data_IF_452283332393
#
_entry.id   IF_452283332393
#
_cell.length_a   1.000
_cell.length_b   1.000
_cell.length_c   1.000
_cell.angle_alpha   90.00
_cell.angle_beta   90.00
_cell.angle_gamma   90.00
#
_symmetry.space_group_name_H-M   'P 1'
#
loop_
_entity.id
_entity.type
_entity.pdbx_description
1 polymer ?
#
# COMPACT_ATOMS: atom_id res chain seq x y z
N UNK A 1 -20.26 30.91 27.32
CA UNK A 1 -19.24 30.46 26.73
C UNK A 1 -19.74 29.99 25.06
N UNK A 2 -18.73 30.50 24.17
CA UNK A 2 -19.44 31.15 23.32
C UNK A 2 -18.62 29.64 22.27
N UNK A 3 -19.33 29.33 21.69
CA UNK A 3 -19.41 28.36 20.28
C UNK A 3 -18.64 28.37 19.45
N UNK A 4 -18.06 29.85 18.98
CA UNK A 4 -17.56 30.00 17.38
C UNK A 4 -15.93 29.94 17.65
N UNK A 5 -15.14 29.44 18.78
CA UNK A 5 -13.59 28.98 18.61
C UNK A 5 -13.24 27.88 17.69
N UNK A 6 -14.56 26.95 17.32
CA UNK A 6 -13.90 25.42 17.05
C UNK A 6 -14.40 25.82 15.61
N UNK A 7 -14.45 26.87 14.93
CA UNK A 7 -14.39 26.57 13.63
C UNK A 7 -12.88 26.94 12.82
N UNK A 8 -12.03 27.53 13.71
CA UNK A 8 -10.72 28.18 13.34
C UNK A 8 -9.77 27.26 13.48
N UNK A 9 -9.78 25.97 12.71
CA UNK A 9 -8.50 25.01 12.35
C UNK A 9 -8.87 24.33 10.99
N UNK A 10 -9.46 25.12 10.56
CA UNK A 10 -8.60 24.86 8.76
C UNK A 10 -7.07 25.74 8.75
N UNK A 11 -6.22 24.61 8.34
CA UNK A 11 -4.97 24.84 8.36
C UNK A 11 -5.11 25.98 7.56
N UNK A 12 -3.78 27.04 8.27
CA UNK A 12 -3.40 28.30 7.50
C UNK A 12 -3.12 27.75 5.79
N UNK A 13 -4.42 28.19 4.66
CA UNK A 13 -3.84 27.30 3.52
C UNK A 13 -1.97 27.69 2.93
N UNK A 14 -1.46 26.59 2.67
CA UNK A 14 -0.23 27.19 2.57
C UNK A 14 0.12 27.43 1.55
N UNK A 15 1.08 28.30 1.20
CA UNK A 15 1.49 29.26 0.17
C UNK A 15 1.47 28.16 -0.95
N UNK A 16 0.97 28.39 -2.15
CA UNK A 16 0.82 27.27 -3.33
C UNK A 16 2.09 27.16 -3.61
N UNK A 17 3.07 27.54 -3.86
CA UNK A 17 4.16 26.88 -3.95
C UNK A 17 4.93 26.21 -3.25
N UNK A 18 4.63 25.68 -1.27
CA UNK A 18 4.33 24.77 -0.47
C UNK A 18 3.51 23.24 -0.93
N UNK A 19 2.54 23.67 -1.46
CA UNK A 19 1.18 22.50 -1.66
C UNK A 19 2.07 21.88 -3.12
N UNK A 20 2.55 22.65 -4.17
CA UNK A 20 2.89 22.11 -5.09
C UNK A 20 4.11 21.43 -4.93
N UNK A 21 5.26 21.72 -3.99
CA UNK A 21 6.33 21.23 -3.56
C UNK A 21 6.23 19.59 -2.61
N UNK A 22 4.73 19.36 -2.70
CA UNK A 22 4.61 18.43 -1.31
C UNK A 22 4.29 17.55 -2.23
N UNK A 23 3.20 18.32 -3.03
CA UNK A 23 2.27 17.44 -3.92
C UNK A 23 3.30 16.50 -5.43
N UNK A 24 4.13 17.36 -5.55
CA UNK A 24 5.37 16.64 -6.11
C UNK A 24 6.62 15.58 -5.72
N UNK A 25 6.68 15.95 -4.27
CA UNK A 25 7.76 14.98 -3.45
C UNK A 25 6.46 13.60 -3.67
N UNK A 26 5.28 13.73 -2.70
CA UNK A 26 4.30 12.69 -2.76
C UNK A 26 3.87 11.83 -3.69
N UNK A 27 3.61 12.45 -4.96
CA UNK A 27 3.43 11.55 -6.38
C UNK A 27 4.76 11.41 -6.67
N UNK A 28 6.00 11.48 -7.15
CA UNK A 28 7.32 11.49 -7.07
C UNK A 28 7.71 9.72 -6.27
N UNK A 29 7.20 10.22 -4.81
CA UNK A 29 7.95 9.00 -4.18
C UNK A 29 6.55 7.74 -4.43
N UNK A 30 5.15 7.85 -4.56
CA UNK A 30 4.56 6.79 -4.86
C UNK A 30 5.15 6.05 -6.68
N UNK A 31 5.06 7.25 -7.83
CA UNK A 31 6.19 6.31 -8.50
C UNK A 31 6.89 5.59 -8.53
N UNK A 32 8.33 6.18 -7.81
CA UNK A 32 9.43 5.35 -7.37
C UNK A 32 9.08 4.19 -6.67
N UNK A 33 7.78 4.32 -5.42
CA UNK A 33 7.16 2.66 -5.03
C UNK A 33 6.98 1.69 -6.08
N UNK A 34 6.15 2.67 -7.34
CA UNK A 34 5.34 1.31 -8.67
C UNK A 34 7.33 1.21 -8.95
N UNK A 35 8.24 1.66 -9.30
CA UNK A 35 9.13 1.33 -10.03
C UNK A 35 9.88 0.27 -9.21
N UNK A 36 10.19 0.50 -7.69
CA UNK A 36 10.30 -0.85 -6.74
C UNK A 36 9.52 -1.88 -6.97
N UNK A 37 8.61 -2.07 -7.14
CA UNK A 37 7.67 -3.06 -7.02
C UNK A 37 8.20 -4.16 -8.34
N UNK A 38 8.65 -3.00 -9.67
CA UNK A 38 8.71 -3.58 -10.65
C UNK A 38 9.63 -4.50 -10.82
N UNK A 39 10.58 -4.02 -10.15
CA UNK A 39 12.12 -4.63 -10.07
C UNK A 39 12.19 -5.49 -9.09
N UNK A 40 11.31 -5.83 -7.87
CA UNK A 40 11.17 -6.77 -7.15
C UNK A 40 11.07 -8.23 -7.97
N UNK A 41 9.23 -7.71 -8.77
CA UNK A 41 8.94 -8.58 -9.57
C UNK A 41 10.27 -9.65 -10.50
N UNK A 42 10.86 -8.67 -10.77
CA UNK A 42 12.45 -9.06 -12.09
C UNK A 42 12.99 -10.05 -11.27
N UNK A 43 13.08 -9.69 -9.96
CA UNK A 43 14.33 -10.28 -9.11
C UNK A 43 13.61 -11.40 -8.24
N UNK A 44 12.29 -11.57 -8.25
CA UNK A 44 11.79 -12.75 -8.05
C UNK A 44 11.46 -13.74 -9.39
N UNK A 45 11.34 -13.26 -10.47
CA UNK A 45 11.47 -14.60 -11.47
C UNK A 45 12.74 -14.88 -12.01
N UNK A 46 13.84 -14.54 -11.55
CA UNK A 46 15.09 -14.40 -12.02
C UNK A 46 15.83 -15.63 -10.80
N UNK A 47 15.24 -15.09 -9.59
CA UNK A 47 14.81 -16.48 -8.47
C UNK A 47 14.49 -17.45 -8.74
N UNK A 48 13.46 -17.44 -9.38
CA UNK A 48 12.67 -18.97 -9.97
C UNK A 48 13.26 -19.72 -10.71
N UNK A 49 13.77 -18.64 -12.12
CA UNK A 49 14.12 -19.13 -13.15
C UNK A 49 15.72 -20.11 -13.11
N UNK A 50 16.55 -19.22 -11.48
CA UNK A 50 18.08 -20.03 -11.02
C UNK A 50 17.55 -21.49 -10.28
N UNK A 51 16.07 -21.09 -9.67
CA UNK A 51 16.30 -22.80 -8.76
C UNK A 51 15.40 -23.34 -9.53
N UNK A 52 14.29 -23.35 -10.44
CA UNK A 52 13.69 -24.18 -11.25
C UNK A 52 15.78 -25.26 -12.09
N UNK A 53 16.43 -24.61 -12.66
CA UNK A 53 17.97 -24.97 -13.46
C UNK A 53 18.76 -25.86 -12.02
N UNK A 54 18.74 -25.46 -10.79
CA UNK A 54 19.20 -26.16 -9.98
C UNK A 54 19.04 -27.31 -9.07
N UNK A 55 17.49 -27.07 -8.57
CA UNK A 55 16.93 -28.38 -7.89
C UNK A 55 15.50 -28.81 -8.62
N UNK A 56 15.24 -29.13 -8.99
CA UNK A 56 14.23 -30.21 -10.03
C UNK A 56 13.29 -30.80 -9.14
N UNK A 57 13.65 -31.43 -8.10
CA UNK A 57 13.36 -32.35 -7.10
C UNK A 57 12.49 -31.55 -5.82
N UNK A 58 12.55 -30.19 -5.48
CA UNK A 58 12.35 -30.14 -4.28
C UNK A 58 10.58 -29.50 -4.21
N UNK A 59 10.48 -29.47 -2.81
CA UNK A 59 9.21 -28.16 -2.07
C UNK A 59 8.29 -27.62 -2.87
N UNK A 60 7.58 -28.72 -3.68
CA UNK A 60 6.28 -28.15 -4.67
C UNK A 60 5.38 -26.86 -4.42
N UNK A 61 5.24 -27.04 -2.41
CA UNK A 61 4.81 -25.96 -1.78
C UNK A 61 5.78 -24.48 -1.71
N UNK A 62 6.87 -24.84 -1.62
CA UNK A 62 7.25 -23.32 -2.02
C UNK A 62 7.13 -22.73 -3.11
N UNK A 63 7.18 -23.46 -4.48
CA UNK A 63 6.78 -23.34 -5.18
C UNK A 63 5.74 -22.46 -5.99
N UNK A 64 4.38 -23.53 -5.69
CA UNK A 64 3.16 -22.55 -5.67
C UNK A 64 3.02 -21.31 -4.67
N UNK A 65 3.39 -21.48 -3.01
CA UNK A 65 3.42 -20.22 -2.62
C UNK A 65 4.16 -18.97 -3.39
N UNK A 66 5.21 -18.91 -3.85
CA UNK A 66 5.70 -18.09 -4.85
C UNK A 66 4.87 -17.71 -6.13
N UNK A 67 4.41 -19.15 -6.73
CA UNK A 67 3.37 -18.62 -7.77
C UNK A 67 2.42 -17.74 -7.39
N UNK A 68 1.30 -17.97 -5.97
CA UNK A 68 0.07 -17.13 -5.62
C UNK A 68 1.07 -16.21 -5.21
N UNK A 69 1.74 -15.73 -4.79
CA UNK A 69 2.66 -14.38 -4.47
C UNK A 69 2.66 -13.42 -5.23
N UNK A 70 2.94 -14.29 -6.71
CA UNK A 70 3.56 -13.51 -8.00
C UNK A 70 2.31 -13.28 -8.85
N UNK A 71 1.46 -13.86 -8.85
CA UNK A 71 0.04 -13.35 -9.22
C UNK A 71 -0.64 -12.37 -8.90
N UNK A 72 -0.18 -12.23 -7.58
CA UNK A 72 -1.11 -11.36 -6.61
C UNK A 72 -0.24 -9.73 -7.12
N UNK A 73 1.41 -10.22 -7.03
CA UNK A 73 2.16 -9.36 -7.37
C UNK A 73 2.32 -8.57 -8.78
N UNK A 74 1.93 -9.27 -9.67
CA UNK A 74 1.57 -9.22 -11.19
C UNK A 74 0.07 -8.07 -11.27
N UNK A 75 -1.19 -8.84 -10.67
CA UNK A 75 -2.13 -7.86 -10.26
C UNK A 75 -1.68 -6.74 -9.94
N UNK A 76 -1.29 -6.53 -9.21
CA UNK A 76 -0.99 -5.18 -8.42
C UNK A 76 0.00 -4.08 -9.05
N UNK A 77 0.69 -4.89 -9.77
CA UNK A 77 2.09 -4.18 -11.32
C UNK A 77 0.98 -3.56 -11.92
N UNK A 78 0.10 -4.24 -12.62
CA UNK A 78 -1.03 -3.99 -13.63
C UNK A 78 -1.47 -2.76 -13.34
N UNK A 79 -1.93 -2.78 -11.87
CA UNK A 79 -3.28 -2.20 -11.50
C UNK A 79 -2.43 -0.51 -11.28
N UNK A 80 -0.93 -0.38 -10.51
CA UNK A 80 -0.33 0.70 -10.21
C UNK A 80 0.09 1.31 -11.90
N UNK A 81 0.48 0.40 -12.67
CA UNK A 81 0.93 0.69 -14.12
C UNK A 81 -0.50 1.50 -14.99
N UNK A 82 -1.53 1.13 -14.54
CA UNK A 82 -3.09 2.15 -15.02
C UNK A 82 -3.13 3.28 -14.54
N UNK A 83 -2.98 3.41 -13.60
CA UNK A 83 -3.28 4.80 -12.35
C UNK A 83 -1.97 5.41 -13.00
N UNK A 84 -0.67 4.96 -13.33
CA UNK A 84 0.30 5.46 -13.71
C UNK A 84 0.03 6.50 -15.43
N UNK A 85 -0.51 5.57 -15.84
CA UNK A 85 -0.52 5.86 -17.37
C UNK A 85 -1.83 7.04 -17.36
N UNK A 86 -3.28 7.07 -16.61
CA UNK A 86 -4.21 8.11 -16.04
C UNK A 86 -3.61 9.46 -15.69
N UNK A 87 -2.49 9.42 -14.66
CA UNK A 87 -2.09 10.50 -14.18
C UNK A 87 -0.97 11.03 -14.88
N UNK A 88 0.15 10.24 -15.82
CA UNK A 88 1.22 10.64 -16.84
C UNK A 88 0.60 11.62 -18.55
N UNK A 89 -0.70 10.70 -19.05
CA UNK A 89 -0.78 10.57 -20.18
C UNK A 89 -2.17 11.21 -19.92
N UNK A 90 -3.53 10.84 -19.73
CA UNK A 90 -4.53 12.05 -19.89
C UNK A 90 -4.59 13.38 -18.80
N UNK A 91 -3.51 13.40 -17.72
CA UNK A 91 -3.90 15.10 -16.95
C UNK A 91 -2.61 15.56 -17.27
N UNK A 92 -1.86 15.27 -17.73
CA UNK A 92 0.28 16.21 -17.73
C UNK A 92 -0.09 17.16 -17.33
N UNK A 93 -1.23 18.32 -18.01
CA UNK A 93 -1.03 19.75 -17.67
C UNK A 93 -1.68 19.98 -16.49
N UNK A 94 -2.48 19.04 -15.89
CA UNK A 94 -3.53 19.58 -14.48
C UNK A 94 -3.14 18.50 -13.10
N UNK A 95 -2.29 19.22 -12.63
CA UNK A 95 -1.99 18.72 -11.35
C UNK A 95 -3.01 18.88 -10.09
N UNK A 96 -4.05 19.82 -10.24
CA UNK A 96 -5.10 19.52 -9.17
C UNK A 96 -6.38 18.64 -9.39
N UNK A 97 -6.26 18.29 -11.34
CA UNK A 97 -6.93 17.02 -11.07
C UNK A 97 -6.21 15.67 -11.01
N UNK A 98 -5.13 15.40 -10.76
CA UNK A 98 -4.35 14.96 -10.82
C UNK A 98 -4.03 14.00 -9.14
N UNK A 99 -4.40 15.26 -8.58
CA UNK A 99 -4.12 15.30 -6.62
C UNK A 99 -5.73 15.19 -6.61
N UNK A 100 -6.68 14.93 -7.17
CA UNK A 100 -8.16 14.93 -6.66
C UNK A 100 -8.49 13.30 -7.02
N UNK A 101 -7.80 12.77 -7.61
CA UNK A 101 -7.75 11.44 -8.42
C UNK A 101 -7.00 10.45 -7.66
N UNK A 102 -6.13 11.34 -6.76
CA UNK A 102 -4.92 10.74 -5.10
C UNK A 102 -6.32 10.33 -4.27
N UNK A 103 -6.93 11.89 -3.77
CA UNK A 103 -7.78 12.16 -2.99
C UNK A 103 -9.51 10.78 -2.81
N UNK A 104 -9.46 11.22 -4.00
CA UNK A 104 -11.09 10.87 -4.38
C UNK A 104 -11.25 9.22 -4.93
N UNK A 105 -10.34 8.53 -5.60
CA UNK A 105 -11.25 7.69 -6.71
C UNK A 105 -10.58 6.18 -6.23
N UNK A 106 -11.90 5.48 -6.39
CA UNK A 106 -12.10 4.16 -6.21
C UNK A 106 -10.44 3.29 -6.80
N UNK A 107 -9.87 2.94 -7.41
CA UNK A 107 -8.68 2.70 -8.18
C UNK A 107 -7.52 3.02 -6.96
N UNK A 108 -8.19 3.78 -6.05
CA UNK A 108 -6.53 4.13 -5.06
C UNK A 108 -6.65 3.55 -3.80
N UNK A 109 -8.16 2.97 -4.08
CA UNK A 109 -9.07 2.26 -2.74
C UNK A 109 -8.43 0.92 -2.90
N UNK A 110 -8.77 0.43 -4.49
CA UNK A 110 -8.46 -0.73 -4.69
C UNK A 110 -7.01 -1.52 -4.80
N UNK A 111 -6.17 -0.55 -4.92
CA UNK A 111 -4.60 -0.29 -4.98
C UNK A 111 -3.99 -0.48 -3.26
N UNK A 112 -4.93 0.36 -1.94
CA UNK A 112 -4.56 0.17 -1.29
C UNK A 112 -4.68 -1.49 -0.77
N UNK A 113 -5.97 -2.09 -0.89
CA UNK A 113 -6.35 -2.78 -0.86
C UNK A 113 -5.21 -4.44 -0.76
N UNK A 114 -5.20 -4.32 -2.32
CA UNK A 114 -4.13 -5.16 -2.63
C UNK A 114 -2.74 -5.14 -1.78
N UNK A 115 -1.96 -4.18 -1.73
CA UNK A 115 -0.75 -3.85 -0.61
C UNK A 115 -1.01 -4.84 0.72
N UNK A 116 -2.38 -4.55 1.00
CA UNK A 116 -2.63 -4.81 2.14
C UNK A 116 -2.98 -6.62 2.62
N UNK A 117 -3.19 -6.78 1.54
CA UNK A 117 -3.56 -8.45 1.07
C UNK A 117 -2.03 -8.95 0.89
N UNK A 118 -1.42 -8.42 -0.05
CA UNK A 118 0.25 -8.61 -0.05
C UNK A 118 0.41 -8.39 1.18
N UNK A 119 0.50 -8.11 1.70
CA UNK A 119 1.42 -7.44 3.08
C UNK A 119 0.76 -8.93 3.95
N UNK A 120 -0.78 -8.78 4.59
CA UNK A 120 -1.05 -10.30 4.87
C UNK A 120 -0.35 -11.60 4.55
N UNK A 121 -0.46 -11.72 3.04
CA UNK A 121 0.11 -13.04 2.67
C UNK A 121 1.69 -13.59 3.35
N UNK A 122 2.39 -12.87 3.14
CA UNK A 122 3.94 -12.46 3.08
C UNK A 122 3.91 -13.08 4.77
N UNK A 123 3.55 -12.10 5.63
CA UNK A 123 3.22 -12.65 7.33
C UNK A 123 2.92 -13.49 7.12
N UNK A 124 1.67 -14.09 7.13
CA UNK A 124 1.70 -15.46 7.23
C UNK A 124 2.58 -16.49 6.60
N UNK A 125 3.32 -16.27 5.95
CA UNK A 125 4.35 -17.08 5.12
C UNK A 125 5.58 -16.82 6.22
N UNK A 126 6.04 -15.78 6.85
CA UNK A 126 6.95 -15.99 7.42
C UNK A 126 7.18 -16.37 8.63
N UNK A 127 5.63 -16.25 8.72
CA UNK A 127 4.93 -17.01 10.52
C UNK A 127 5.29 -18.43 10.04
N UNK A 128 4.93 -19.20 9.25
CA UNK A 128 5.07 -20.20 8.69
C UNK A 128 6.16 -20.77 8.80
N UNK A 129 7.53 -20.03 8.26
CA UNK A 129 8.69 -20.47 8.05
C UNK A 129 9.54 -20.51 9.33
N UNK A 130 9.22 -19.05 10.34
CA UNK A 130 9.98 -19.01 11.30
C UNK A 130 9.50 -20.36 12.45
N UNK A 131 8.27 -20.62 12.50
CA UNK A 131 7.49 -22.22 13.24
C UNK A 131 8.23 -23.30 12.81
N UNK A 132 8.85 -23.46 11.58
CA UNK A 132 9.59 -24.62 11.33
C UNK A 132 10.74 -24.35 11.78
N UNK A 133 11.91 -23.11 11.36
CA UNK A 133 12.68 -23.01 11.75
C UNK A 133 13.57 -23.39 13.62
N UNK A 134 12.26 -22.51 14.18
CA UNK A 134 12.75 -21.81 15.41
C UNK A 134 12.37 -23.02 16.57
N UNK A 135 10.79 -23.65 15.83
CA UNK A 135 10.61 -24.47 17.37
C UNK A 135 10.13 -24.01 18.24
N UNK A 136 10.41 -22.89 18.80
CA UNK A 136 10.23 -22.06 20.06
C UNK A 136 8.85 -21.39 19.77
N UNK A 137 7.84 -21.54 20.35
CA UNK A 137 6.94 -20.76 20.55
C UNK A 137 6.91 -19.72 20.88
N UNK A 138 8.01 -19.01 21.73
CA UNK A 138 7.96 -18.01 22.54
C UNK A 138 8.02 -16.78 21.38
N UNK A 139 8.90 -16.94 20.60
CA UNK A 139 9.78 -16.08 19.50
C UNK A 139 8.42 -16.19 18.26
N UNK A 140 8.13 -16.74 18.39
CA UNK A 140 6.58 -16.81 17.09
C UNK A 140 5.97 -15.94 17.57
N UNK A 141 5.57 -16.50 19.08
CA UNK A 141 4.61 -15.41 19.87
C UNK A 141 4.66 -13.86 19.98
N UNK A 142 6.39 -13.45 19.78
CA UNK A 142 6.50 -12.09 19.89
C UNK A 142 6.04 -11.91 18.73
N UNK A 143 6.55 -12.45 17.56
CA UNK A 143 6.31 -12.22 16.17
C UNK A 143 5.22 -11.69 15.47
N UNK A 144 4.19 -13.46 16.00
CA UNK A 144 2.65 -12.82 16.32
C UNK A 144 2.62 -11.33 16.59
N UNK A 145 2.70 -10.88 17.77
CA UNK A 145 1.87 -10.21 18.79
C UNK A 145 2.14 -9.09 18.40
N UNK A 146 3.76 -8.82 17.20
CA UNK A 146 3.95 -7.48 16.73
C UNK A 146 2.87 -7.41 15.26
N UNK A 147 2.88 -8.30 14.69
CA UNK A 147 1.89 -8.05 13.82
C UNK A 147 0.27 -7.88 13.97
N UNK A 148 -0.19 -8.03 14.88
CA UNK A 148 -1.25 -8.08 15.94
C UNK A 148 -1.61 -6.62 16.13
N UNK A 149 -0.46 -6.32 16.83
CA UNK A 149 -0.04 -4.74 16.62
C UNK A 149 -0.20 -3.76 15.93
N UNK A 150 0.14 -4.27 15.01
CA UNK A 150 0.43 -3.51 13.59
C UNK A 150 -1.12 -3.39 13.14
N UNK A 151 -1.59 -4.32 12.95
CA UNK A 151 -3.08 -4.86 12.03
C UNK A 151 -3.96 -3.95 12.97
N UNK A 152 -3.66 -3.98 14.10
CA UNK A 152 -4.71 -3.06 15.21
C UNK A 152 -4.48 -1.37 15.03
N UNK A 153 -2.86 -1.15 14.83
CA UNK A 153 -2.80 0.05 14.65
C UNK A 153 -3.12 0.91 12.81
N UNK A 154 -3.23 -0.02 11.93
CA UNK A 154 -3.46 0.06 10.53
C UNK A 154 -4.99 0.43 11.03
N UNK A 155 -5.87 -0.91 11.69
CA UNK A 155 -7.35 -0.62 11.64
C UNK A 155 -7.37 1.10 12.18
N UNK A 156 -7.13 1.57 13.19
CA UNK A 156 -7.31 2.59 14.17
C UNK A 156 -7.06 3.70 13.07
N UNK A 157 -5.66 4.13 12.47
CA UNK A 157 -5.80 4.57 11.38
C UNK A 157 -6.53 4.66 10.39
N UNK A 158 -7.19 3.80 9.84
CA UNK A 158 -8.21 3.73 8.81
C UNK A 158 -9.59 4.30 9.23
N UNK A 159 -10.05 4.05 10.51
CA UNK A 159 -10.99 4.11 11.45
C UNK A 159 -11.54 6.14 10.68
N UNK A 160 -9.95 6.22 11.59
CA UNK A 160 -9.86 7.66 11.56
C UNK A 160 -10.18 8.69 10.41
N UNK A 161 -9.71 8.31 9.48
CA UNK A 161 -9.38 8.47 8.24
C UNK A 161 -10.50 8.32 7.64
N UNK A 162 -11.76 7.45 8.02
CA UNK A 162 -13.26 6.96 7.63
C UNK A 162 -14.37 8.05 8.46
N UNK A 163 -14.05 8.10 9.16
CA UNK A 163 -14.38 9.22 10.48
C UNK A 163 -14.03 11.18 10.02
N UNK A 164 -12.98 10.54 9.59
CA UNK A 164 -12.55 12.57 8.89
C UNK A 164 -13.44 13.01 7.50
N UNK A 165 -13.54 11.66 6.68
CA UNK A 165 -14.34 11.81 5.45
C UNK A 165 -15.89 11.69 5.85
N UNK A 166 -16.40 11.25 6.84
CA UNK A 166 -17.53 11.70 7.13
C UNK A 166 -18.04 12.85 7.36
N UNK A 167 -17.75 13.48 8.42
CA UNK A 167 -17.66 14.91 8.79
C UNK A 167 -17.23 16.19 7.60
N UNK A 168 -16.81 15.22 6.66
CA UNK A 168 -16.37 16.04 5.39
C UNK A 168 -17.75 16.29 4.57
N UNK A 169 -18.31 15.42 4.31
CA UNK A 169 -19.50 14.85 3.50
C UNK A 169 -20.70 15.81 4.27
N UNK A 170 -21.15 15.68 5.12
CA UNK A 170 -21.90 16.45 5.98
C UNK A 170 -21.62 18.13 5.45
N UNK A 171 -20.65 18.75 5.96
CA UNK A 171 -20.15 20.32 5.39
C UNK A 171 -20.34 20.44 3.67
N UNK A 172 -20.63 19.51 2.76
CA UNK A 172 -21.15 19.94 1.95
C UNK A 172 -22.86 19.29 1.59
N UNK A 173 -23.63 19.52 2.43
CA UNK A 173 -25.00 19.11 2.05
C UNK A 173 -25.61 20.08 2.98
N UNK A 174 -25.24 21.11 3.75
CA UNK A 174 -25.74 22.11 4.03
C UNK A 174 -25.63 23.56 3.88
#
# INVERSE_FOLDING_TARGET
MDVRCLDMATPPSLPPAVIRSLTVFFLGGWDLSICGDLILQGIIFAQIAHYTTLYGKDILALRAFVAVLLMITTLKSVHGLAILWIQNVEHFTDLNAALSMFTDSWPTEVNLALIALISFYIQVFFCRRLWVISKNVYILGLVVALFVFALVAAIVSVCFVLNSRYQGKERYME
#
